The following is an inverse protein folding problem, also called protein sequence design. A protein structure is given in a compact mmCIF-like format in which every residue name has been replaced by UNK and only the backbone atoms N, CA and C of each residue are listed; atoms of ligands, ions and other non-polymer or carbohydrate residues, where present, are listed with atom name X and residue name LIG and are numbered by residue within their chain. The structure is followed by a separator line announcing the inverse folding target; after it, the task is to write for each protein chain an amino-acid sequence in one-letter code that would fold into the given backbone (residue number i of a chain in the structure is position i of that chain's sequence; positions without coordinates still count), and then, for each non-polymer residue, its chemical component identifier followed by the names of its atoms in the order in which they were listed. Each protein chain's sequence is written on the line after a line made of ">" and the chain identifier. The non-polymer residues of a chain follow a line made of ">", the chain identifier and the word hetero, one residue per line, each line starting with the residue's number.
data_IF_637140972357
#
_entry.id   IF_637140972357
#
_cell.length_a   1.000
_cell.length_b   1.000
_cell.length_c   1.000
_cell.angle_alpha   90.00
_cell.angle_beta   90.00
_cell.angle_gamma   90.00
#
_symmetry.space_group_name_H-M   'P 1'
#
loop_
_entity.id
_entity.type
_entity.pdbx_description
1 polymer ?
#
# COMPACT_ATOMS: atom_id res chain seq x y z
N UNK A 1 13.09 25.95 -18.55
CA UNK A 1 12.18 25.42 -18.83
C UNK A 1 11.46 24.31 -17.90
N UNK A 2 9.79 24.33 -17.47
CA UNK A 2 9.61 23.34 -15.95
C UNK A 2 9.46 22.12 -16.83
N UNK A 3 9.86 21.52 -17.78
CA UNK A 3 9.76 20.12 -17.64
C UNK A 3 11.22 19.62 -17.79
N UNK A 4 12.19 20.85 -18.03
CA UNK A 4 13.69 20.62 -17.64
C UNK A 4 13.67 20.26 -15.66
N UNK A 5 13.27 21.33 -15.19
CA UNK A 5 13.14 21.08 -13.57
C UNK A 5 12.74 20.34 -13.28
N UNK A 6 11.44 19.57 -13.51
CA UNK A 6 10.84 18.49 -12.90
C UNK A 6 11.14 17.03 -13.46
N UNK A 7 12.82 16.99 -14.44
CA UNK A 7 13.34 15.48 -14.72
C UNK A 7 14.55 15.85 -13.38
N UNK A 8 15.01 17.26 -13.28
CA UNK A 8 15.88 17.43 -11.90
C UNK A 8 15.19 17.03 -10.56
N UNK A 9 14.59 17.35 -9.89
CA UNK A 9 13.46 17.10 -9.19
C UNK A 9 13.10 15.71 -9.24
N UNK A 10 13.01 14.97 -10.07
CA UNK A 10 12.26 13.82 -9.85
C UNK A 10 13.95 12.89 -9.85
N UNK A 11 15.12 13.04 -10.29
CA UNK A 11 15.97 13.07 -10.12
C UNK A 11 16.92 12.75 -8.94
N UNK A 12 16.87 13.77 -8.16
CA UNK A 12 16.92 14.15 -6.87
C UNK A 12 16.13 13.55 -5.60
N UNK A 13 14.69 13.39 -6.45
CA UNK A 13 13.60 12.95 -5.07
C UNK A 13 14.24 11.39 -5.41
N UNK A 14 13.95 10.49 -6.20
CA UNK A 14 14.61 8.90 -6.64
C UNK A 14 16.44 9.07 -5.76
N UNK A 15 17.03 9.42 -6.04
CA UNK A 15 18.01 10.16 -4.73
C UNK A 15 18.21 9.70 -3.43
N UNK A 16 17.17 10.71 -3.16
CA UNK A 16 16.90 11.29 -1.91
C UNK A 16 16.03 9.50 -0.95
N UNK A 17 15.06 9.11 -1.93
CA UNK A 17 14.25 8.12 -1.32
C UNK A 17 15.47 6.85 -1.32
N UNK A 18 16.62 6.91 -1.98
CA UNK A 18 17.41 5.56 -2.36
C UNK A 18 18.17 5.71 -1.09
N UNK A 19 18.80 6.64 -0.50
CA UNK A 19 19.35 7.18 0.22
C UNK A 19 18.82 6.94 1.93
N UNK A 20 17.88 7.48 1.55
CA UNK A 20 16.63 6.96 2.93
C UNK A 20 16.23 5.10 3.44
N UNK A 21 15.93 4.99 2.11
CA UNK A 21 15.94 3.66 2.34
C UNK A 21 17.13 2.58 2.53
N UNK A 22 18.47 2.84 2.23
CA UNK A 22 19.88 2.14 2.16
C UNK A 22 20.00 1.57 3.16
N UNK A 23 19.72 2.02 4.24
CA UNK A 23 20.01 1.50 5.74
C UNK A 23 18.57 1.49 6.68
N UNK A 24 17.51 0.97 5.89
CA UNK A 24 16.27 0.21 6.39
C UNK A 24 15.57 -0.99 6.08
N UNK A 25 14.94 -1.75 6.86
CA UNK A 25 14.71 -2.65 6.93
C UNK A 25 13.02 -2.84 6.79
N UNK A 26 12.58 -1.98 6.60
CA UNK A 26 11.06 -1.45 7.20
C UNK A 26 10.18 -1.04 6.10
N UNK A 27 10.80 0.07 4.83
CA UNK A 27 11.30 0.17 3.54
C UNK A 27 11.75 -0.02 2.61
N UNK A 28 11.41 -0.25 1.05
CA UNK A 28 12.21 -0.70 0.28
C UNK A 28 11.80 0.24 -1.02
N UNK A 29 12.99 0.86 -1.89
CA UNK A 29 12.44 1.86 -2.56
C UNK A 29 12.21 0.69 -4.10
N UNK A 30 11.16 0.63 -4.76
CA UNK A 30 10.90 -0.40 -6.10
C UNK A 30 11.06 -0.19 -6.81
N UNK A 31 12.23 -0.91 -7.99
CA UNK A 31 12.83 -0.92 -9.12
C UNK A 31 11.64 -0.40 -10.26
N UNK A 32 11.13 1.08 -10.84
CA UNK A 32 10.42 0.80 -11.32
C UNK A 32 11.29 2.23 -12.89
N UNK A 33 12.31 1.52 -13.84
CA UNK A 33 12.60 2.18 -14.90
C UNK A 33 12.03 2.70 -15.77
N UNK A 34 10.92 2.14 -15.88
CA UNK A 34 9.98 3.05 -16.94
C UNK A 34 9.31 3.87 -16.87
N UNK A 35 8.99 4.07 -15.50
CA UNK A 35 8.21 5.64 -14.88
C UNK A 35 9.33 6.14 -14.57
N UNK A 36 8.84 7.63 -15.53
CA UNK A 36 9.58 8.37 -15.36
C UNK A 36 8.59 10.06 -14.60
N UNK A 37 7.83 9.64 -13.62
CA UNK A 37 7.26 10.38 -13.30
C UNK A 37 6.95 9.96 -11.72
N UNK A 38 6.68 8.89 -11.26
CA UNK A 38 6.45 8.17 -9.96
C UNK A 38 7.04 7.02 -9.41
N UNK A 39 7.73 7.23 -8.19
CA UNK A 39 7.77 6.03 -7.58
C UNK A 39 7.55 5.49 -6.40
N UNK A 40 7.93 4.14 -6.55
CA UNK A 40 6.88 3.09 -5.12
C UNK A 40 7.91 2.90 -3.79
N UNK A 41 7.17 3.19 -2.85
CA UNK A 41 8.20 2.43 -1.63
C UNK A 41 7.25 0.85 -0.70
N UNK A 42 7.74 0.19 -1.26
CA UNK A 42 7.44 -0.97 -0.60
C UNK A 42 7.92 -0.94 0.77
N UNK A 43 6.23 -1.54 1.53
CA UNK A 43 6.64 -1.32 2.92
C UNK A 43 6.70 -2.84 3.72
N UNK A 44 8.08 -3.26 3.96
CA UNK A 44 8.29 -4.30 3.70
C UNK A 44 8.28 -5.37 5.23
N UNK A 45 7.86 -4.29 6.56
CA UNK A 45 7.50 -5.15 7.09
C UNK A 45 5.94 -5.51 7.57
N UNK A 46 5.16 -5.24 6.58
CA UNK A 46 3.54 -5.91 6.48
C UNK A 46 3.79 -6.95 5.51
N UNK A 47 4.22 -8.07 5.75
CA UNK A 47 3.61 -9.71 5.23
C UNK A 47 2.28 -9.60 4.69
N UNK A 48 2.26 -9.48 3.59
CA UNK A 48 0.57 -9.52 3.16
C UNK A 48 0.36 -10.94 2.39
N UNK A 49 1.83 -11.96 2.44
CA UNK A 49 1.47 -13.30 1.60
C UNK A 49 0.68 -14.07 1.87
N UNK A 50 0.20 -14.41 3.00
CA UNK A 50 -0.49 -15.34 3.08
C UNK A 50 -1.92 -15.14 3.24
N UNK A 51 -2.46 -13.87 3.46
CA UNK A 51 -3.73 -13.41 2.79
C UNK A 51 -4.43 -13.57 1.26
N UNK A 52 -2.92 -12.87 0.81
CA UNK A 52 -3.01 -12.88 -0.96
C UNK A 52 -3.34 -14.81 -1.53
N UNK A 53 -2.30 -15.42 -1.23
CA UNK A 53 -2.57 -17.51 -1.22
C UNK A 53 -4.24 -17.45 -1.03
N UNK A 54 -4.31 -17.44 0.45
CA UNK A 54 -5.62 -17.74 0.63
C UNK A 54 -6.74 -16.87 -0.28
N UNK A 55 -6.60 -15.85 -0.75
CA UNK A 55 -7.89 -15.31 -1.60
C UNK A 55 -7.71 -15.59 -2.93
N UNK A 56 -6.40 -16.09 -3.58
CA UNK A 56 -6.22 -16.77 -4.69
C UNK A 56 -7.03 -17.97 -4.62
N UNK A 57 -7.06 -18.67 -3.50
CA UNK A 57 -7.50 -20.27 -3.43
C UNK A 57 -8.87 -19.66 -3.04
N UNK A 58 -9.30 -19.07 -2.66
CA UNK A 58 -11.25 -18.78 -2.86
C UNK A 58 -11.74 -18.01 -4.21
N UNK A 59 -11.21 -17.33 -5.08
CA UNK A 59 -10.60 -17.03 -6.39
C UNK A 59 -11.34 -18.69 -6.84
N UNK A 60 -10.22 -19.21 -7.07
CA UNK A 60 -10.56 -20.38 -7.79
C UNK A 60 -11.79 -21.58 -7.57
N UNK A 61 -12.02 -21.29 -6.15
CA UNK A 61 -13.44 -22.08 -5.89
C UNK A 61 -14.59 -21.54 -6.11
N UNK A 62 -14.79 -20.13 -6.60
CA UNK A 62 -16.02 -19.35 -7.06
C UNK A 62 -16.07 -19.65 -8.54
N UNK A 63 -14.95 -19.40 -9.01
CA UNK A 63 -14.98 -20.09 -10.39
C UNK A 63 -15.23 -21.16 -10.65
N UNK A 64 -14.83 -22.46 -9.82
CA UNK A 64 -14.82 -24.13 -9.83
C UNK A 64 -16.71 -24.28 -9.52
N UNK A 65 -17.52 -23.60 -8.70
CA UNK A 65 -19.00 -23.33 -8.49
C UNK A 65 -20.10 -23.07 -9.07
N UNK A 66 -19.37 -22.32 -9.83
CA UNK A 66 -20.43 -21.12 -10.50
C UNK A 66 -21.61 -21.97 -11.55
N UNK A 67 -21.18 -23.38 -11.76
CA UNK A 67 -21.95 -24.20 -11.96
C UNK A 67 -23.18 -25.38 -11.53
N UNK A 68 -22.68 -25.46 -10.38
CA UNK A 68 -23.94 -25.94 -9.45
C UNK A 68 -24.40 -25.67 -8.46
N UNK A 69 -25.73 -25.42 -8.12
CA UNK A 69 -26.43 -25.21 -6.63
C UNK A 69 -26.42 -24.35 -5.59
N UNK A 70 -26.95 -23.40 -5.64
CA UNK A 70 -27.34 -22.17 -4.29
C UNK A 70 -28.51 -22.77 -3.55
N UNK A 71 -28.23 -22.68 -2.46
CA UNK A 71 -29.55 -22.85 -1.30
C UNK A 71 -29.45 -23.02 -0.17
N UNK A 72 -28.63 -23.50 0.27
CA UNK A 72 -28.05 -24.10 2.00
C UNK A 72 -26.87 -23.70 2.38
N UNK A 73 -26.20 -22.65 1.97
CA UNK A 73 -24.74 -22.42 1.92
C UNK A 73 -24.84 -20.77 2.59
N UNK A 74 -25.95 -19.94 2.86
CA UNK A 74 -25.93 -18.40 2.96
C UNK A 74 -25.97 -18.35 4.20
N UNK A 75 -25.94 -18.65 5.24
CA UNK A 75 -25.24 -18.16 6.31
C UNK A 75 -23.95 -18.76 6.84
N UNK A 76 -23.04 -19.66 6.44
CA UNK A 76 -21.95 -20.26 6.25
C UNK A 76 -20.76 -19.58 5.52
N UNK A 77 -21.30 -18.67 4.52
CA UNK A 77 -20.69 -18.07 3.53
C UNK A 77 -20.89 -16.47 4.23
N UNK A 78 -21.81 -15.67 4.48
CA UNK A 78 -21.87 -14.55 5.64
C UNK A 78 -20.55 -14.32 6.17
N UNK A 79 -20.83 -15.64 7.43
CA UNK A 79 -19.88 -15.61 8.52
C UNK A 79 -18.41 -15.63 8.12
N UNK A 80 -17.93 -16.17 6.49
CA UNK A 80 -16.28 -16.73 6.25
C UNK A 80 -16.34 -14.75 5.79
N UNK A 81 -17.18 -14.36 4.66
CA UNK A 81 -16.55 -12.82 4.03
C UNK A 81 -16.52 -12.07 5.45
N UNK A 82 -16.92 -12.35 6.30
CA UNK A 82 -17.15 -10.86 7.63
C UNK A 82 -15.68 -11.56 8.42
N UNK A 83 -15.53 -12.68 8.53
CA UNK A 83 -14.55 -13.01 9.32
C UNK A 83 -12.98 -12.78 8.17
N UNK A 84 -13.06 -12.87 6.60
CA UNK A 84 -12.08 -12.25 5.64
C UNK A 84 -12.01 -10.75 5.68
N UNK A 85 -12.98 -10.15 5.78
CA UNK A 85 -12.75 -8.31 6.30
C UNK A 85 -11.80 -8.01 7.44
N UNK A 86 -12.79 -8.97 8.35
CA UNK A 86 -12.01 -8.08 9.71
C UNK A 86 -10.59 -8.67 9.75
N UNK A 87 -10.27 -10.05 9.40
CA UNK A 87 -8.62 -9.99 8.62
C UNK A 87 -8.34 -8.79 8.21
N UNK A 88 -8.30 -8.53 6.82
CA UNK A 88 -8.26 -7.31 6.23
C UNK A 88 -7.65 -6.28 6.63
N UNK A 89 -9.19 -5.76 7.31
CA UNK A 89 -8.59 -4.46 8.26
C UNK A 89 -8.06 -4.44 9.16
N UNK A 90 -7.38 -5.94 9.91
CA UNK A 90 -6.86 -6.00 11.24
C UNK A 90 -4.94 -5.65 10.33
N UNK A 91 -4.85 -6.50 8.96
CA UNK A 91 -3.59 -6.70 7.94
C UNK A 91 -3.68 -4.87 7.71
N UNK A 92 -4.19 -4.28 7.55
CA UNK A 92 -4.16 -2.93 6.83
C UNK A 92 -4.08 -1.82 7.59
N UNK A 93 -4.61 -2.16 9.06
CA UNK A 93 -5.08 -0.73 9.88
C UNK A 93 -3.57 0.00 9.98
N UNK A 94 -2.08 -0.61 10.01
CA UNK A 94 -1.29 -0.09 10.42
C UNK A 94 -0.25 1.07 9.13
N UNK A 95 -1.30 0.12 7.86
CA UNK A 95 -0.24 0.91 6.87
C UNK A 95 -1.29 1.96 5.96
N UNK A 96 -2.87 1.80 6.62
CA UNK A 96 -3.53 2.60 6.50
C UNK A 96 -3.47 3.91 6.96
N UNK A 97 -3.25 3.57 8.44
CA UNK A 97 -2.79 4.74 9.40
C UNK A 97 -1.50 5.55 9.12
N UNK A 98 -0.44 5.18 8.05
CA UNK A 98 0.60 5.69 8.05
C UNK A 98 -0.02 7.21 6.85
N UNK A 99 -0.68 6.48 6.35
CA UNK A 99 -1.38 7.70 5.17
C UNK A 99 -1.98 8.54 5.80
N UNK A 100 -2.99 8.12 6.98
CA UNK A 100 -3.58 9.47 7.62
C UNK A 100 -2.49 10.11 8.56
N UNK A 101 -1.28 9.76 8.60
CA UNK A 101 -0.10 10.55 9.33
C UNK A 101 0.65 11.04 8.62
N UNK A 102 0.91 10.96 7.22
CA UNK A 102 1.42 11.61 6.23
C UNK A 102 0.25 12.83 6.05
N UNK A 103 -1.02 12.66 5.79
CA UNK A 103 -1.90 13.82 5.41
C UNK A 103 -1.63 14.96 6.39
N UNK A 104 -1.71 14.33 8.08
CA UNK A 104 -1.94 15.29 9.22
C UNK A 104 -0.63 16.05 9.25
N UNK A 105 0.16 15.18 9.08
CA UNK A 105 2.06 16.29 8.78
C UNK A 105 2.19 16.64 7.67
N UNK A 106 1.00 17.48 6.46
CA UNK A 106 1.20 17.93 6.04
C UNK A 106 1.37 17.36 4.28
N UNK A 107 2.06 15.99 4.09
CA UNK A 107 2.41 15.27 3.15
C UNK A 107 0.97 15.22 1.89
N UNK A 108 0.59 15.53 1.44
CA UNK A 108 -0.41 15.36 0.21
C UNK A 108 0.11 14.79 -1.53
N UNK A 109 -0.43 14.04 -2.03
CA UNK A 109 -0.50 13.44 -3.11
C UNK A 109 0.49 12.01 -3.02
N UNK A 110 0.92 12.06 -1.61
CA UNK A 110 1.09 10.29 -1.41
C UNK A 110 -0.12 9.69 -1.53
N UNK A 111 -0.04 8.27 -1.82
CA UNK A 111 -1.45 7.07 -1.82
C UNK A 111 -0.35 5.77 -1.24
N UNK A 112 -1.25 5.72 -0.29
CA UNK A 112 -1.07 4.39 0.43
C UNK A 112 -1.96 3.08 -0.49
N UNK A 113 -1.08 2.29 -0.43
CA UNK A 113 -1.72 1.08 -1.44
C UNK A 113 -1.67 -0.06 -0.37
N UNK A 114 -2.72 -0.97 0.45
CA UNK A 114 -2.28 -1.76 1.21
C UNK A 114 -2.28 -3.11 0.33
N UNK A 115 -2.81 -3.34 -1.32
CA UNK A 115 -2.48 -4.77 -2.11
C UNK A 115 -3.58 -5.28 -1.91
N UNK A 116 -4.96 -5.25 -0.51
CA UNK A 116 -5.57 -6.25 -0.14
C UNK A 116 -7.49 -5.76 -0.47
N UNK A 117 -7.20 -4.35 -0.82
CA UNK A 117 -8.64 -3.87 -1.16
C UNK A 117 -9.27 -4.34 -1.92
N UNK A 118 -10.46 -5.02 -1.99
CA UNK A 118 -11.43 -5.94 -2.89
C UNK A 118 -12.70 -4.94 -3.10
N UNK A 119 -13.27 -4.04 -4.01
CA UNK A 119 -14.09 -3.39 -4.98
C UNK A 119 -14.74 -3.44 -5.71
N UNK A 120 -16.07 -3.57 -6.28
CA UNK A 120 -17.07 -3.40 -7.03
C UNK A 120 -17.13 -2.15 -7.68
N UNK A 121 -16.38 -1.82 -8.86
CA UNK A 121 -16.17 -0.72 -10.10
C UNK A 121 -17.60 -1.05 -11.05
N UNK A 122 -18.58 -0.45 -10.87
CA UNK A 122 -19.64 -0.44 -12.11
C UNK A 122 -19.88 -1.89 -12.77
N UNK A 123 -20.14 -2.85 -11.56
CA UNK A 123 -20.24 -4.24 -11.72
C UNK A 123 -19.50 -4.88 -11.81
N UNK A 124 -17.73 -4.48 -11.99
CA UNK A 124 -16.19 -5.26 -12.21
C UNK A 124 -15.82 -5.07 -11.29
N UNK A 125 -15.68 -6.49 -10.21
CA UNK A 125 -14.94 -6.62 -9.03
C UNK A 125 -13.14 -6.63 -9.07
N UNK A 126 -12.94 -6.01 -8.47
CA UNK A 126 -11.35 -5.92 -7.88
C UNK A 126 -10.48 -5.95 -6.74
N UNK A 127 -9.74 -7.26 -7.15
CA UNK A 127 -8.69 -7.54 -6.11
C UNK A 127 -7.75 -6.68 -5.86
N UNK A 128 -6.98 -6.05 -4.81
CA UNK A 128 -5.49 -5.80 -4.60
C UNK A 128 -5.76 -3.84 -5.69
N UNK A 129 -7.08 -3.23 -5.36
CA UNK A 129 -7.55 -2.07 -5.63
C UNK A 129 -6.03 -1.30 -5.68
N UNK A 130 -6.00 -0.47 -6.47
CA UNK A 130 -4.98 0.53 -6.60
C UNK A 130 -3.28 -0.08 -6.88
N UNK A 131 -3.36 -1.15 -6.78
CA UNK A 131 -2.27 -1.92 -6.89
C UNK A 131 -1.73 -2.32 -8.64
N UNK A 132 -2.99 -2.15 -9.25
CA UNK A 132 -2.93 -2.58 -10.51
C UNK A 132 -2.76 -3.84 -10.41
N UNK A 133 -2.79 -5.23 -9.82
CA UNK A 133 -2.62 -6.54 -9.88
C UNK A 133 -3.39 -7.13 -8.76
N UNK A 134 -4.20 -8.04 -9.13
CA UNK A 134 -5.02 -8.78 -8.15
C UNK A 134 -3.81 -9.43 -6.36
N UNK A 135 -2.62 -9.64 -6.73
CA UNK A 135 -1.51 -10.48 -5.85
C UNK A 135 -0.51 -9.67 -5.79
N UNK A 136 -0.40 -8.25 -6.21
CA UNK A 136 0.66 -7.58 -5.79
C UNK A 136 1.19 -8.02 -4.49
N UNK A 137 2.66 -8.15 -4.38
CA UNK A 137 3.15 -9.14 -3.17
C UNK A 137 3.87 -7.98 -1.91
N UNK A 138 3.61 -6.94 -1.97
CA UNK A 138 4.03 -6.06 -0.86
C UNK A 138 3.01 -4.91 -0.85
N UNK A 139 2.56 -3.77 0.24
CA UNK A 139 2.15 -3.07 0.35
C UNK A 139 3.21 -1.87 0.40
N UNK A 140 3.05 -0.54 -0.22
CA UNK A 140 3.53 0.45 -1.01
C UNK A 140 2.84 1.74 -0.86
N UNK A 141 4.17 2.71 -0.48
CA UNK A 141 3.40 4.07 -0.95
C UNK A 141 4.08 4.59 -2.38
N UNK A 142 2.75 5.47 -2.80
CA UNK A 142 3.25 5.91 -4.11
C UNK A 142 3.71 7.75 -3.61
N UNK A 143 4.64 8.15 -4.80
CA UNK A 143 5.46 9.12 -4.29
C UNK A 143 5.43 10.00 -5.85
N UNK A 144 5.59 11.33 -6.33
CA UNK A 144 5.50 11.50 -7.71
C UNK A 144 6.30 12.98 -7.70
N UNK A 145 6.81 13.26 -9.16
CA UNK A 145 7.80 14.30 -9.31
C UNK A 145 6.67 15.27 -9.91
N UNK A 146 5.70 15.70 -9.40
CA UNK A 146 4.97 16.31 -10.82
C UNK A 146 5.40 17.80 -11.28
N UNK A 147 5.00 18.39 -12.18
CA UNK A 147 5.72 19.93 -12.74
C UNK A 147 5.84 20.89 -11.42
N UNK A 148 6.33 21.50 -11.35
CA UNK A 148 5.95 22.73 -10.40
C UNK A 148 6.73 22.28 -8.79
N UNK A 149 6.71 20.87 -8.57
CA UNK A 149 7.19 20.80 -7.24
C UNK A 149 9.23 21.05 -6.86
N UNK A 150 9.23 21.42 -6.25
CA UNK A 150 10.28 21.80 -5.69
C UNK A 150 11.38 20.77 -4.68
N UNK A 151 12.53 21.42 -4.61
CA UNK A 151 13.36 20.33 -3.43
C UNK A 151 13.02 20.30 -2.38
N UNK A 152 12.99 21.33 -1.71
CA UNK A 152 12.70 21.68 -0.62
C UNK A 152 11.52 21.02 0.20
N UNK A 153 10.32 20.34 -0.78
CA UNK A 153 9.47 19.98 -0.96
C UNK A 153 9.59 18.53 -0.49
N UNK A 154 10.66 18.25 -1.52
CA UNK A 154 11.20 17.10 -1.47
C UNK A 154 11.83 16.29 0.36
N UNK A 155 12.59 17.55 0.15
CA UNK A 155 13.42 17.16 2.14
C UNK A 155 12.56 16.98 2.89
N UNK A 156 11.17 18.23 2.91
CA UNK A 156 10.34 18.01 3.67
C UNK A 156 9.73 16.75 3.79
N UNK A 157 9.33 16.40 2.97
CA UNK A 157 8.50 14.81 2.76
C UNK A 157 9.26 13.76 3.43
N UNK A 158 10.48 13.75 2.97
CA UNK A 158 11.38 12.62 3.82
C UNK A 158 11.84 12.80 5.13
N UNK A 159 11.93 13.77 5.83
CA UNK A 159 12.01 14.30 7.29
C UNK A 159 10.53 13.67 7.71
N UNK A 160 9.36 14.03 6.95
CA UNK A 160 7.88 13.43 7.49
C UNK A 160 8.08 12.05 7.58
N UNK A 161 8.31 11.49 6.46
CA UNK A 161 8.14 10.18 6.14
C UNK A 161 8.81 9.19 7.34
N UNK A 162 10.06 9.47 7.61
CA UNK A 162 10.78 9.33 8.32
C UNK A 162 10.52 9.13 9.82
N UNK A 163 9.49 10.45 10.43
CA UNK A 163 9.46 10.61 11.63
C UNK A 163 8.07 9.99 11.87
N UNK A 164 6.78 9.80 10.63
CA UNK A 164 5.96 9.03 10.58
C UNK A 164 5.81 7.27 10.96
N UNK A 165 7.41 7.16 10.04
CA UNK A 165 7.48 5.54 10.40
C UNK A 165 8.21 5.01 12.00
N UNK A 166 8.67 6.13 12.34
CA UNK A 166 9.03 6.08 13.93
C UNK A 166 7.88 5.92 14.99
N UNK A 167 7.16 6.94 14.55
CA UNK A 167 5.48 6.76 15.37
C UNK A 167 4.92 5.91 15.27
N UNK A 168 4.91 5.22 14.19
CA UNK A 168 4.49 4.06 13.64
C UNK A 168 4.72 2.87 14.53
N UNK A 169 6.37 2.22 13.97
CA UNK A 169 6.60 1.54 14.64
C UNK A 169 6.59 1.42 16.26
N UNK A 170 6.71 2.66 16.99
CA UNK A 170 6.62 2.98 17.83
C UNK A 170 4.90 2.45 18.96
N UNK A 171 4.41 3.01 18.30
CA UNK A 171 2.94 2.30 18.17
C UNK A 171 2.59 1.02 18.28
N UNK A 172 3.20 0.36 17.32
CA UNK A 172 2.95 -1.08 17.12
C UNK A 172 3.55 -1.89 18.33
N UNK A 173 5.10 -1.43 18.79
CA UNK A 173 5.73 -2.33 19.48
C UNK A 173 5.06 -1.83 21.27
N UNK A 174 4.12 -0.70 21.22
CA UNK A 174 3.20 -0.87 22.24
C UNK A 174 1.92 -1.71 22.59
N UNK A 175 1.50 -1.64 21.36
CA UNK A 175 0.52 -2.72 21.40
C UNK A 175 0.94 -4.22 21.66
N UNK A 176 1.92 -4.30 21.08
CA UNK A 176 2.52 -5.92 21.23
C UNK A 176 2.59 -5.93 22.83
N UNK A 177 2.70 -5.22 23.42
CA UNK A 177 3.40 -5.79 25.37
C UNK A 177 2.17 -5.26 25.76
N UNK A 178 0.87 -4.80 25.25
CA UNK A 178 -0.37 -4.77 26.12
C UNK A 178 -1.26 -5.74 25.84
N UNK A 179 -0.96 -6.78 24.49
CA UNK A 179 -1.42 -8.37 24.54
C UNK A 179 -0.84 -9.63 24.94
#
# INVERSE_FOLDING_TARGET
>A
GLLKKRKEVYHYFHTKLKEFCANREDIKLLHTPHNGISMALALTTYEIQPYLERRAQLLNREQEEGEGEQEKGKEKEEDKAEAEKRMQEELSKDITLLGSMLFSRQCSGSRIVSCLQHINVAGLEFDGWGSHSNFYPHPYITVAAAIGMEKEEVDLFIKRLGSCLKDLDKKRSKRQWQN
#
